data_IF_352005453675
#
_entry.id   IF_352005453675
#
_cell.length_a   1.000
_cell.length_b   1.000
_cell.length_c   1.000
_cell.angle_alpha   90.00
_cell.angle_beta   90.00
_cell.angle_gamma   90.00
#
_symmetry.space_group_name_H-M   'P 1'
#
loop_
_entity.id
_entity.type
_entity.pdbx_description
1 polymer ?
#
# COMPACT_ATOMS: atom_id res chain seq x y z
N UNK A 1 3.62 -1.95 -14.50
CA UNK A 1 2.58 -1.11 -13.97
C UNK A 1 4.37 -1.30 -12.21
N UNK A 2 4.53 -0.37 -11.74
CA UNK A 2 5.47 -0.19 -10.35
C UNK A 2 4.59 -1.64 -9.45
N UNK A 3 5.54 -2.31 -9.14
CA UNK A 3 5.14 -3.30 -7.91
C UNK A 3 6.24 -3.48 -7.11
N UNK A 4 6.10 -3.70 -5.62
CA UNK A 4 6.71 -3.81 -4.75
C UNK A 4 5.81 -5.24 -4.39
N UNK A 5 6.96 -6.12 -3.63
CA UNK A 5 7.48 -7.02 -2.80
C UNK A 5 7.93 -6.99 -1.56
N UNK A 6 7.21 -7.54 -0.66
CA UNK A 6 7.65 -7.69 0.82
C UNK A 6 7.34 -9.13 1.52
N UNK A 7 8.37 -9.91 2.32
CA UNK A 7 8.19 -11.14 3.01
C UNK A 7 7.72 -10.72 4.69
N UNK A 8 7.48 -11.23 5.50
CA UNK A 8 6.97 -11.34 6.52
C UNK A 8 6.78 -12.58 7.05
N UNK A 9 7.35 -12.94 8.17
CA UNK A 9 6.98 -14.22 8.63
C UNK A 9 6.14 -13.95 9.83
N UNK A 10 5.03 -15.28 10.05
CA UNK A 10 3.83 -14.99 11.12
C UNK A 10 4.23 -15.24 12.16
N UNK A 11 4.33 -13.99 13.27
CA UNK A 11 4.25 -14.08 14.52
C UNK A 11 3.52 -14.73 14.91
N UNK A 12 3.49 -15.30 16.62
CA UNK A 12 2.47 -15.75 17.29
C UNK A 12 1.66 -15.34 17.84
N UNK A 13 1.70 -14.04 17.85
CA UNK A 13 0.89 -12.67 18.55
C UNK A 13 0.10 -12.81 17.00
N UNK A 14 0.08 -12.83 15.87
CA UNK A 14 -1.18 -12.55 14.47
C UNK A 14 -1.63 -14.05 14.41
N UNK A 15 -1.60 -15.03 15.30
CA UNK A 15 -2.94 -16.03 15.19
C UNK A 15 -3.77 -15.50 16.24
N UNK A 16 -5.12 -16.00 16.17
CA UNK A 16 -6.22 -16.50 16.75
C UNK A 16 -6.45 -17.98 17.29
N UNK A 17 -7.42 -17.79 18.42
CA UNK A 17 -7.46 -19.73 19.10
C UNK A 17 -7.70 -20.88 18.03
N UNK A 18 -8.23 -20.20 16.58
CA UNK A 18 -8.27 -21.33 15.53
C UNK A 18 -7.12 -21.92 14.80
N UNK A 19 -5.76 -21.36 15.15
CA UNK A 19 -4.34 -22.00 14.88
C UNK A 19 -4.14 -21.05 13.85
N UNK A 20 -4.94 -20.11 13.12
CA UNK A 20 -4.46 -19.62 11.70
C UNK A 20 -4.54 -17.86 12.32
N UNK A 21 -3.69 -17.23 10.81
CA UNK A 21 -3.93 -15.55 11.60
C UNK A 21 -5.35 -14.97 11.60
N UNK A 22 -5.48 -13.89 12.59
CA UNK A 22 -6.58 -13.64 12.38
C UNK A 22 -6.75 -12.51 11.42
N UNK A 23 -8.00 -12.55 10.58
CA UNK A 23 -8.00 -11.66 9.26
C UNK A 23 -7.62 -10.32 9.52
N UNK A 24 -8.19 -9.18 10.71
CA UNK A 24 -7.26 -8.09 10.81
C UNK A 24 -5.82 -7.89 9.90
N UNK A 25 -4.91 -8.40 10.51
CA UNK A 25 -3.81 -8.63 10.34
C UNK A 25 -3.46 -8.57 8.87
N UNK A 26 -4.41 -8.92 8.00
CA UNK A 26 -4.31 -8.88 6.53
C UNK A 26 -4.19 -7.33 5.63
N UNK A 27 -4.74 -6.62 6.85
CA UNK A 27 -5.32 -5.12 6.35
C UNK A 27 -4.13 -4.23 6.42
N UNK A 28 -3.86 -4.59 7.83
CA UNK A 28 -2.67 -4.02 8.46
C UNK A 28 -1.33 -4.20 7.56
N UNK A 29 -1.15 -5.38 7.18
CA UNK A 29 0.16 -5.71 6.31
C UNK A 29 -0.36 -5.45 4.65
N UNK A 30 -1.71 -5.13 4.03
CA UNK A 30 -1.76 -4.38 3.02
C UNK A 30 -1.07 -3.24 3.43
N UNK A 31 -1.89 -2.28 4.01
CA UNK A 31 -1.39 -0.99 4.34
C UNK A 31 -0.02 -0.43 4.35
N UNK A 32 0.33 -1.33 5.34
CA UNK A 32 2.06 -1.33 5.48
C UNK A 32 3.28 -2.03 4.20
N UNK A 33 2.62 -2.25 3.42
CA UNK A 33 3.04 -2.71 2.03
C UNK A 33 2.96 -1.97 0.85
N UNK A 34 2.12 -1.15 1.19
CA UNK A 34 1.43 0.04 0.37
C UNK A 34 2.80 1.34 0.90
N UNK A 35 3.01 1.33 2.38
CA UNK A 35 4.05 2.15 2.61
C UNK A 35 5.41 1.83 2.15
N UNK A 36 5.43 0.14 2.19
CA UNK A 36 6.70 0.28 1.68
C UNK A 36 6.77 0.67 -0.22
N UNK A 37 6.15 0.29 -0.68
CA UNK A 37 6.24 0.53 -2.12
C UNK A 37 6.35 2.07 -1.88
N UNK A 38 5.82 2.85 -1.34
CA UNK A 38 5.74 4.41 -1.24
C UNK A 38 7.43 4.81 -1.21
N UNK A 39 8.01 3.88 0.05
CA UNK A 39 9.08 4.35 0.35
C UNK A 39 10.10 3.84 -0.39
N UNK A 40 9.94 2.33 -1.75
CA UNK A 40 10.48 2.25 -2.95
C UNK A 40 10.84 3.41 -3.58
N UNK A 41 9.74 4.09 -3.85
CA UNK A 41 9.87 5.57 -4.48
C UNK A 41 10.73 7.27 -4.26
N UNK A 42 10.97 6.89 -2.83
CA UNK A 42 11.46 8.09 -1.80
C UNK A 42 10.15 9.03 -1.57
N UNK A 43 9.57 8.11 -1.66
CA UNK A 43 7.93 8.82 -0.91
C UNK A 43 7.28 8.28 0.20
N UNK A 44 6.44 9.05 0.81
CA UNK A 44 5.85 8.29 2.55
C UNK A 44 4.74 9.11 2.56
N UNK A 45 4.35 9.03 3.15
CA UNK A 45 2.58 9.92 3.81
C UNK A 45 2.83 11.58 3.90
N UNK A 46 4.15 11.57 4.72
CA UNK A 46 5.01 12.87 5.23
C UNK A 46 5.11 13.71 4.06
N UNK A 47 6.20 12.69 2.77
CA UNK A 47 6.32 13.51 2.12
C UNK A 47 5.44 13.88 1.02
N UNK A 48 4.29 12.59 1.16
CA UNK A 48 3.02 13.03 0.19
C UNK A 48 2.56 14.56 0.29
N UNK A 49 2.20 14.49 1.95
CA UNK A 49 1.84 15.95 2.95
C UNK A 49 3.15 17.19 2.14
N UNK A 50 4.05 16.81 2.04
CA UNK A 50 5.16 18.27 2.45
C UNK A 50 4.87 18.52 0.94
N UNK A 51 5.15 17.72 -0.41
CA UNK A 51 5.63 18.19 -1.52
C UNK A 51 4.25 18.42 -2.73
N UNK A 52 2.83 17.67 -2.21
CA UNK A 52 1.49 17.89 -2.64
C UNK A 52 0.29 18.54 -1.77
N UNK A 53 0.76 19.25 -0.66
CA UNK A 53 -0.13 19.17 0.04
C UNK A 53 -1.48 18.41 0.36
N UNK A 54 -1.46 17.02 -0.06
CA UNK A 54 -2.20 16.47 -0.02
C UNK A 54 -2.16 14.88 0.88
N UNK A 55 -3.33 14.49 1.06
CA UNK A 55 -3.45 12.77 2.15
C UNK A 55 -3.82 11.86 0.91
N UNK A 56 -3.77 10.71 1.14
CA UNK A 56 -4.46 9.08 0.75
C UNK A 56 -5.28 8.16 1.83
N UNK A 57 -6.35 8.75 1.90
CA UNK A 57 -6.90 8.33 3.02
C UNK A 57 -7.45 6.87 2.72
N UNK A 58 -7.87 6.02 3.21
CA UNK A 58 -8.29 4.88 2.64
C UNK A 58 -9.96 5.44 2.80
N UNK A 59 -10.93 4.46 1.95
CA UNK A 59 -11.89 4.84 1.47
C UNK A 59 -12.73 3.70 1.35
N UNK A 60 -12.50 2.64 0.91
CA UNK A 60 -12.54 1.05 0.74
C UNK A 60 -11.79 0.09 0.68
N UNK A 61 -12.15 -1.53 1.41
CA UNK A 61 -10.72 -2.13 1.65
C UNK A 61 -11.50 -3.42 1.69
N UNK A 62 -11.09 -4.71 0.63
CA UNK A 62 -11.39 -5.42 0.98
C UNK A 62 -10.48 -6.61 0.51
N UNK A 63 -10.72 -8.01 0.76
CA UNK A 63 -9.91 -9.15 1.24
C UNK A 63 -10.45 -10.80 0.82
N UNK A 64 -9.59 -11.37 -0.20
CA UNK A 64 -10.94 -12.68 -0.69
C UNK A 64 -9.57 -13.87 0.06
N UNK A 65 -10.06 -14.60 1.04
CA UNK A 65 -8.82 -15.86 1.65
C UNK A 65 -9.25 -16.93 1.39
N UNK A 66 -7.91 -17.51 0.40
CA UNK A 66 -8.30 -18.88 0.19
C UNK A 66 -7.60 -19.92 0.53
N UNK A 67 -6.39 -20.00 1.30
CA UNK A 67 -5.60 -20.98 2.28
C UNK A 67 -5.23 -20.48 3.79
N UNK A 68 -5.35 -20.71 4.68
CA UNK A 68 -4.92 -20.65 5.96
C UNK A 68 -3.31 -20.44 6.14
N UNK A 69 -2.79 -19.52 6.78
CA UNK A 69 -0.94 -19.16 7.17
C UNK A 69 -1.32 -19.49 9.05
N UNK A 70 -0.67 -20.21 9.29
CA UNK A 70 0.44 -20.41 10.93
C UNK A 70 1.16 -19.58 11.30
N UNK A 71 1.37 -19.76 12.76
CA UNK A 71 2.90 -19.19 13.14
C UNK A 71 4.42 -19.82 12.35
N UNK A 72 5.05 -19.12 12.21
CA UNK A 72 6.72 -19.60 11.82
C UNK A 72 6.12 -19.50 10.03
N UNK A 73 5.24 -19.95 9.55
CA UNK A 73 4.81 -19.48 7.97
C UNK A 73 5.68 -18.10 7.67
N UNK A 74 6.47 -18.27 5.91
CA UNK A 74 6.86 -17.14 5.78
C UNK A 74 5.58 -16.82 4.46
N UNK A 75 5.38 -15.97 4.10
CA UNK A 75 4.71 -15.07 3.50
C UNK A 75 5.18 -13.94 2.51
N UNK A 76 4.96 -14.26 1.33
CA UNK A 76 5.52 -12.94 0.14
C UNK A 76 4.00 -12.08 0.07
N UNK A 77 4.00 -10.88 0.30
CA UNK A 77 2.76 -10.05 -0.03
C UNK A 77 3.28 -9.25 -1.45
N UNK A 78 2.90 -8.88 -2.39
CA UNK A 78 2.76 -8.17 -3.65
C UNK A 78 2.06 -7.21 -3.42
N UNK A 79 2.09 -6.13 -4.00
CA UNK A 79 1.25 -4.72 -4.17
C UNK A 79 1.56 -4.13 -5.46
N UNK A 80 0.80 -3.34 -6.09
CA UNK A 80 0.64 -3.33 -6.81
C UNK A 80 -0.83 -1.86 -6.99
N UNK A 81 -0.09 -0.51 -7.70
CA UNK A 81 -1.60 0.71 -8.20
C UNK A 81 -1.99 -0.03 -9.40
N UNK A 82 -2.66 -0.88 -9.34
CA UNK A 82 -3.88 -1.65 -10.57
C UNK A 82 -4.56 -0.66 -11.49
N UNK A 83 -5.32 0.43 -10.42
CA UNK A 83 -5.93 1.32 -11.48
C UNK A 83 -5.45 2.77 -10.95
N UNK A 84 -6.13 3.88 -11.45
CA UNK A 84 -5.73 5.11 -11.86
C UNK A 84 -7.16 5.84 -12.08
N UNK A 85 -8.18 6.25 -10.89
CA UNK A 85 -9.60 7.47 -11.61
C UNK A 85 -8.86 8.38 -11.46
N UNK A 86 -10.11 9.36 -11.50
CA UNK A 86 -9.50 10.96 -11.55
C UNK A 86 -8.86 11.26 -9.85
N UNK A 87 -9.68 10.78 -8.76
CA UNK A 87 -9.69 11.03 -7.28
C UNK A 87 -9.37 10.17 -6.23
N UNK A 88 -9.06 8.51 -7.29
CA UNK A 88 -9.02 7.70 -6.49
C UNK A 88 -7.99 6.67 -7.42
N UNK A 89 -7.07 6.06 -6.32
CA UNK A 89 -6.26 4.56 -6.47
C UNK A 89 -6.29 3.70 -5.83
N UNK A 90 -6.41 2.50 -6.78
CA UNK A 90 -6.67 1.10 -6.61
C UNK A 90 -5.39 0.72 -5.79
N UNK A 91 -5.08 0.01 -4.95
CA UNK A 91 -3.79 -1.07 -5.23
C UNK A 91 -4.38 -1.94 -4.31
N UNK A 92 -4.03 -3.35 -5.20
CA UNK A 92 -4.49 -4.72 -5.87
C UNK A 92 -2.82 -5.60 -4.78
N UNK A 93 -3.72 -6.50 -3.69
CA UNK A 93 -2.61 -7.49 -3.17
C UNK A 93 -2.88 -8.67 -3.55
N UNK A 94 -2.08 -9.63 -3.23
CA UNK A 94 -1.28 -10.86 -3.55
C UNK A 94 -0.66 -11.43 -2.24
N UNK A 95 -1.27 -12.42 -1.40
CA UNK A 95 -0.29 -12.88 -0.68
C UNK A 95 -0.09 -14.30 -1.03
N UNK A 96 1.53 -14.62 -0.58
CA UNK A 96 1.44 -15.85 -1.02
C UNK A 96 2.41 -16.97 0.21
N UNK A 97 2.16 -17.86 0.72
CA UNK A 97 3.09 -18.84 1.37
C UNK A 97 3.92 -19.99 -0.27
N UNK A 98 5.20 -20.02 0.01
CA UNK A 98 5.70 -20.10 -1.36
C UNK A 98 4.79 -19.69 -2.43
N UNK A 99 4.43 -21.02 -3.25
CA UNK A 99 3.62 -20.98 -4.29
C UNK A 99 2.04 -20.88 -3.57
N UNK A 100 1.93 -20.99 -2.99
CA UNK A 100 -0.32 -21.22 -2.24
C UNK A 100 -0.39 -19.80 -2.14
N UNK A 101 -1.28 -19.82 -3.09
CA UNK A 101 -2.15 -18.43 -2.73
C UNK A 101 -2.99 -18.34 -1.11
N UNK A 102 -2.74 -17.48 -0.96
CA UNK A 102 -2.91 -17.47 0.90
C UNK A 102 -4.44 -16.34 0.74
N UNK A 103 -4.53 -14.78 0.32
CA UNK A 103 -5.49 -14.28 -0.11
C UNK A 103 -4.83 -13.07 -0.94
N UNK A 104 -6.48 -12.92 -1.17
CA UNK A 104 -6.01 -11.41 -2.45
C UNK A 104 -6.76 -9.74 -1.67
N UNK A 105 -6.66 -9.04 -2.06
CA UNK A 105 -7.15 -7.80 -0.99
C UNK A 105 -7.16 -6.80 -2.35
N UNK A 106 -7.58 -5.51 -1.98
CA UNK A 106 -7.52 -4.58 -2.54
C UNK A 106 -6.90 -3.08 -1.26
N UNK A 107 -7.14 -1.94 -1.60
CA UNK A 107 -7.17 -0.88 -0.79
C UNK A 107 -7.73 0.05 -1.90
N UNK A 108 -8.94 1.16 -1.97
CA UNK A 108 -8.87 1.94 -2.41
C UNK A 108 -8.83 2.88 -1.83
N UNK A 109 -7.82 4.13 -2.17
CA UNK A 109 -7.52 5.71 -1.48
C UNK A 109 -8.12 6.86 -2.30
N UNK A 110 -8.55 7.37 -1.66
CA UNK A 110 -8.94 8.97 -2.09
C UNK A 110 -7.43 9.73 -2.07
N UNK A 111 -7.39 10.56 -3.30
CA UNK A 111 -6.52 11.65 -2.67
C UNK A 111 -7.25 12.80 -2.68
N UNK A 112 -7.01 13.38 -1.38
CA UNK A 112 -7.19 14.82 -0.71
C UNK A 112 -6.64 15.60 -0.45
N UNK A 113 -6.67 16.95 -0.76
CA UNK A 113 -5.91 18.11 -0.11
C UNK A 113 -6.21 18.24 0.99
N UNK A 114 -4.94 18.71 1.64
CA UNK A 114 -5.02 19.15 3.22
C UNK A 114 -6.01 20.72 3.35
N UNK A 115 -6.36 21.46 3.43
CA UNK A 115 -7.34 22.66 3.22
C UNK A 115 -7.58 23.53 4.71
N UNK A 116 -7.12 24.52 5.09
CA UNK A 116 -7.54 25.27 5.80
C UNK A 116 -7.13 24.80 7.46
N UNK A 117 -8.19 24.82 8.61
CA UNK A 117 -7.77 24.30 9.74
C UNK A 117 -7.80 22.62 9.74
N UNK A 118 -6.76 22.08 9.06
CA UNK A 118 -6.55 20.59 8.64
C UNK A 118 -8.01 19.64 7.91
N UNK A 119 -9.02 20.71 7.11
CA UNK A 119 -9.57 19.87 6.60
C UNK A 119 -9.44 19.03 5.32
N UNK A 120 -10.03 17.79 4.67
CA UNK A 120 -9.36 16.98 3.35
C UNK A 120 -10.93 17.37 2.59
N UNK A 121 -10.16 17.66 1.73
CA UNK A 121 -11.23 18.03 0.54
C UNK A 121 -10.57 17.29 -0.81
N UNK A 122 -11.40 16.29 -0.93
CA UNK A 122 -10.88 15.54 -2.47
C UNK A 122 -10.31 16.26 -3.52
N UNK A 123 -9.43 15.93 -4.23
CA UNK A 123 -8.84 16.25 -5.25
C UNK A 123 -8.49 15.67 -6.40
N UNK A 124 -7.65 16.13 -7.68
CA UNK A 124 -7.15 14.86 -8.53
C UNK A 124 -6.19 14.80 -8.00
N UNK A 125 -5.53 13.72 -8.84
CA UNK A 125 -4.29 13.00 -8.75
C UNK A 125 -3.54 13.27 -9.63
N UNK A 126 -2.26 14.77 -8.94
CA UNK A 126 -1.61 15.05 -10.15
C UNK A 126 -0.34 13.87 -10.99
N UNK A 127 -0.36 14.27 -12.33
CA UNK A 127 0.35 13.58 -12.71
C UNK A 127 1.56 13.22 -12.79
N UNK A 128 2.34 14.36 -11.55
CA UNK A 128 3.60 14.53 -11.19
C UNK A 128 3.56 12.45 -9.99
N UNK A 129 2.17 13.24 -9.08
CA UNK A 129 2.31 11.97 -8.41
C UNK A 129 2.28 10.26 -9.06
N UNK A 130 1.87 9.99 -10.20
CA UNK A 130 1.51 9.13 -11.12
C UNK A 130 2.52 8.72 -11.45
N UNK A 131 3.49 9.34 -11.85
CA UNK A 131 5.15 9.58 -12.44
C UNK A 131 5.91 8.42 -11.40
N UNK A 132 5.94 8.52 -10.54
CA UNK A 132 6.58 7.73 -9.36
C UNK A 132 6.01 6.12 -9.50
N UNK A 133 4.93 5.93 -10.18
CA UNK A 133 4.26 4.58 -10.49
C UNK A 133 4.89 4.15 -11.91
N UNK A 134 5.35 4.79 -13.17
CA UNK A 134 5.37 4.13 -14.12
C UNK A 134 6.81 3.21 -14.21
N UNK A 135 6.90 2.75 -15.48
CA UNK A 135 8.12 1.84 -15.11
C UNK A 135 9.69 2.50 -15.24
N UNK A 136 9.55 3.49 -15.92
CA UNK A 136 11.15 4.23 -15.81
C UNK A 136 11.20 4.48 -14.63
N UNK A 137 11.72 4.17 -13.25
CA UNK A 137 12.27 4.63 -12.02
C UNK A 137 13.57 4.65 -12.06
N UNK A 138 13.51 5.93 -12.41
CA UNK A 138 15.20 7.12 -11.85
C UNK A 138 14.51 7.65 -11.42
N UNK A 139 14.96 7.65 -9.86
CA UNK A 139 14.31 9.39 -9.20
C UNK A 139 14.84 9.96 -9.59
N UNK A 140 14.31 11.05 -9.57
CA UNK A 140 15.16 12.59 -9.71
C UNK A 140 15.82 12.50 -8.27
N UNK A 141 16.95 13.43 -8.92
CA UNK A 141 18.47 13.28 -7.98
C UNK A 141 17.61 14.65 -6.59
N UNK A 142 17.54 14.60 -5.46
CA UNK A 142 16.94 15.64 -4.88
C UNK A 142 18.21 16.98 -5.06
N UNK A 143 17.98 17.67 -5.60
CA UNK A 143 18.89 18.74 -5.50
C UNK A 143 19.33 19.20 -4.40
N UNK A 144 20.78 19.09 -3.86
CA UNK A 144 21.21 19.50 -2.73
C UNK A 144 21.24 20.88 -2.57
N UNK A 145 20.77 21.96 -2.07
CA UNK A 145 21.21 23.31 -2.75
C UNK A 145 22.31 23.18 -1.48
N UNK A 146 23.40 23.83 -2.01
CA UNK A 146 24.68 24.55 -1.11
C UNK A 146 24.68 25.82 -0.83
#
# INVERSE_FOLDING_TARGET
MSQFKRELTIEWGDCDDAGIVFYPNFFYWFDSTFQGLLRSKGLSQREIRSRFKAVTPLVDVGANFRSPVTYDDVVTIEAVVSEWAERRMRISYTVRCGERLVATGFELRAWAEVVGEGRLKGASIPDEFKAFFSEEGVAPQAVSQA
#
